data_IF_385073699186
#
_entry.id   IF_385073699186
#
_cell.length_a   1.000
_cell.length_b   1.000
_cell.length_c   1.000
_cell.angle_alpha   90.00
_cell.angle_beta   90.00
_cell.angle_gamma   90.00
#
_symmetry.space_group_name_H-M   'P 1'
#
loop_
_entity.id
_entity.type
_entity.pdbx_description
1 polymer ?
#
# COMPACT_ATOMS: atom_id res chain seq x y z
N UNK A 1 -50.84 33.19 -65.39
CA UNK A 1 -51.94 33.18 -63.74
C UNK A 1 -51.13 32.83 -62.45
N UNK A 2 -51.45 33.67 -62.01
CA UNK A 2 -50.68 33.94 -60.29
C UNK A 2 -50.41 32.19 -59.70
N UNK A 3 -50.10 31.83 -59.22
CA UNK A 3 -49.76 32.02 -57.32
C UNK A 3 -48.11 31.45 -56.94
N UNK A 4 -47.92 32.08 -56.81
CA UNK A 4 -46.41 31.65 -55.71
C UNK A 4 -46.87 31.69 -54.32
N UNK A 5 -46.79 30.75 -53.63
CA UNK A 5 -46.84 30.51 -51.98
C UNK A 5 -45.60 30.41 -51.28
N UNK A 6 -45.63 31.95 -50.65
CA UNK A 6 -44.34 31.13 -49.72
C UNK A 6 -44.97 31.12 -48.21
N UNK A 7 -44.32 29.58 -47.43
CA UNK A 7 -44.61 29.53 -46.14
C UNK A 7 -43.78 30.37 -45.51
N UNK A 8 -44.26 30.81 -44.70
CA UNK A 8 -43.49 31.78 -43.34
C UNK A 8 -43.85 30.80 -41.83
N UNK A 9 -42.20 30.69 -41.31
CA UNK A 9 -41.49 29.53 -40.30
C UNK A 9 -41.58 30.32 -39.15
N UNK A 10 -41.95 30.49 -37.96
CA UNK A 10 -41.53 31.45 -36.93
C UNK A 10 -40.55 30.55 -36.14
N UNK A 11 -39.18 31.63 -36.18
CA UNK A 11 -38.36 30.96 -35.19
C UNK A 11 -38.86 31.11 -33.70
N UNK A 12 -38.58 30.34 -32.94
CA UNK A 12 -38.87 29.74 -31.47
C UNK A 12 -37.32 29.91 -30.96
N UNK A 13 -37.35 31.24 -30.26
CA UNK A 13 -35.67 31.64 -29.41
C UNK A 13 -36.10 30.99 -28.04
N UNK A 14 -35.05 30.05 -27.89
CA UNK A 14 -34.67 29.27 -26.46
C UNK A 14 -33.54 30.50 -25.61
N UNK A 15 -34.30 30.80 -25.14
CA UNK A 15 -33.78 31.34 -23.77
C UNK A 15 -32.83 30.62 -22.86
N UNK A 16 -31.36 30.90 -22.89
CA UNK A 16 -30.43 29.94 -22.17
C UNK A 16 -30.56 31.08 -20.83
N UNK A 17 -31.17 30.10 -19.50
CA UNK A 17 -30.72 30.43 -18.59
C UNK A 17 -29.12 30.04 -17.88
N UNK A 18 -28.04 31.15 -18.11
CA UNK A 18 -26.73 30.29 -17.00
C UNK A 18 -27.00 30.52 -15.80
N UNK A 19 -27.40 29.19 -15.70
CA UNK A 19 -27.10 28.84 -14.08
C UNK A 19 -25.51 28.91 -13.45
N UNK A 20 -24.61 30.52 -12.99
CA UNK A 20 -23.71 30.53 -12.72
C UNK A 20 -23.47 29.11 -11.39
N UNK A 21 -22.50 28.49 -12.05
CA UNK A 21 -21.98 27.12 -10.87
C UNK A 21 -21.33 28.04 -9.50
N UNK A 22 -20.86 28.06 -8.39
CA UNK A 22 -19.68 28.12 -7.64
C UNK A 22 -18.43 27.54 -8.07
N UNK A 23 -17.52 28.32 -8.37
CA UNK A 23 -16.01 27.94 -9.14
C UNK A 23 -15.83 26.96 -7.31
N UNK A 24 -15.50 25.56 -7.25
CA UNK A 24 -15.19 25.07 -5.93
C UNK A 24 -13.33 25.35 -6.29
N UNK A 25 -12.92 26.14 -5.42
CA UNK A 25 -11.37 26.21 -5.68
C UNK A 25 -10.86 25.29 -5.24
N UNK A 26 -10.45 24.13 -6.19
CA UNK A 26 -9.13 23.19 -6.17
C UNK A 26 -8.12 23.74 -5.25
N UNK A 27 -7.71 23.01 -4.04
CA UNK A 27 -6.48 23.16 -3.35
C UNK A 27 -5.60 22.71 -4.25
N UNK A 28 -4.50 23.18 -4.81
CA UNK A 28 -3.59 22.56 -5.63
C UNK A 28 -3.07 21.85 -4.26
N UNK A 29 -2.99 20.50 -4.12
CA UNK A 29 -2.06 19.47 -3.67
C UNK A 29 -0.74 19.62 -3.92
N UNK A 30 -0.04 19.59 -2.73
CA UNK A 30 1.66 19.44 -3.10
C UNK A 30 2.09 18.15 -3.66
N UNK A 31 2.67 18.50 -5.01
CA UNK A 31 3.12 17.46 -5.64
C UNK A 31 3.89 16.72 -4.80
N UNK A 32 3.35 15.21 -4.73
CA UNK A 32 4.25 14.23 -4.21
C UNK A 32 5.68 13.71 -4.09
N UNK A 33 6.01 14.01 -3.00
CA UNK A 33 7.87 14.01 -3.24
C UNK A 33 8.63 12.83 -4.19
N UNK A 34 9.43 13.44 -4.16
CA UNK A 34 10.51 12.03 -5.16
C UNK A 34 11.12 11.18 -3.87
N UNK A 35 11.59 10.27 -3.92
CA UNK A 35 11.17 8.91 -2.95
C UNK A 35 12.43 8.48 -2.05
N UNK A 36 14.07 8.83 -2.20
CA UNK A 36 15.02 8.21 -1.35
C UNK A 36 14.69 8.87 -0.18
N UNK A 37 14.87 10.38 0.37
CA UNK A 37 15.13 10.84 1.36
C UNK A 37 14.02 10.88 2.62
N UNK A 38 12.93 10.82 2.06
CA UNK A 38 11.67 10.64 2.86
C UNK A 38 11.76 9.38 3.91
N UNK A 39 12.01 8.25 2.80
CA UNK A 39 11.95 7.14 3.80
C UNK A 39 13.29 7.03 4.95
N UNK A 40 14.29 7.66 4.84
CA UNK A 40 15.72 7.21 5.42
C UNK A 40 15.11 7.66 7.43
N UNK A 41 13.97 8.20 7.55
CA UNK A 41 13.85 8.25 9.05
C UNK A 41 12.36 7.60 8.94
N UNK A 42 11.58 6.46 8.30
CA UNK A 42 10.69 5.90 8.12
C UNK A 42 9.92 5.71 9.74
N UNK A 43 11.78 4.90 10.30
CA UNK A 43 11.54 4.22 11.75
C UNK A 43 10.74 4.63 13.09
N UNK A 44 10.72 6.45 12.63
CA UNK A 44 9.87 7.38 13.68
C UNK A 44 8.65 7.31 13.35
N UNK A 45 8.28 6.78 12.24
CA UNK A 45 6.54 6.57 11.79
C UNK A 45 5.78 5.85 12.59
N UNK A 46 4.86 5.75 12.33
CA UNK A 46 3.75 4.62 13.23
C UNK A 46 3.85 3.18 12.69
N UNK A 47 4.03 2.28 13.83
CA UNK A 47 4.39 1.62 13.34
C UNK A 47 3.10 0.38 13.25
N UNK A 48 2.36 -0.15 12.49
CA UNK A 48 0.97 -0.75 12.38
C UNK A 48 0.83 -2.42 13.09
N UNK A 49 1.84 -2.77 12.99
CA UNK A 49 2.11 -4.06 13.34
C UNK A 49 2.70 -4.53 14.47
N UNK A 50 2.46 -5.00 15.73
CA UNK A 50 3.31 -5.44 17.10
C UNK A 50 4.49 -5.84 16.27
N UNK A 51 5.48 -5.92 16.78
CA UNK A 51 6.91 -6.28 17.47
C UNK A 51 7.60 -6.92 15.85
N UNK A 52 7.39 -8.04 15.67
CA UNK A 52 7.21 -8.64 14.59
C UNK A 52 6.15 -9.72 14.35
N UNK A 53 5.94 -9.83 12.77
CA UNK A 53 5.13 -10.81 12.33
C UNK A 53 5.51 -12.25 11.27
N UNK A 54 5.54 -13.24 11.95
CA UNK A 54 5.88 -13.95 10.89
C UNK A 54 5.18 -13.97 9.27
N UNK A 55 6.36 -14.17 8.56
CA UNK A 55 5.36 -13.90 7.09
C UNK A 55 5.54 -15.46 6.82
N UNK A 56 4.04 -15.73 6.23
CA UNK A 56 3.95 -17.12 5.63
C UNK A 56 4.65 -17.13 4.83
N UNK A 57 5.20 -18.55 4.41
CA UNK A 57 6.48 -18.78 3.64
C UNK A 57 6.12 -18.16 1.61
N UNK A 58 4.91 -18.54 1.73
CA UNK A 58 4.27 -18.07 0.21
C UNK A 58 4.24 -16.66 0.12
N UNK A 59 4.36 -15.90 0.62
CA UNK A 59 4.01 -14.09 1.25
C UNK A 59 5.73 -13.96 1.54
N UNK A 60 6.23 -14.39 2.16
CA UNK A 60 8.02 -14.30 1.80
C UNK A 60 8.90 -14.33 0.76
N UNK A 61 8.31 -15.34 -0.45
CA UNK A 61 8.29 -15.17 -1.14
C UNK A 61 8.27 -14.48 -2.30
N UNK A 62 6.78 -14.47 -2.38
CA UNK A 62 5.97 -13.21 -3.40
C UNK A 62 6.63 -11.55 -2.96
N UNK A 63 6.70 -11.53 -1.72
CA UNK A 63 7.46 -10.33 -1.06
C UNK A 63 9.09 -9.86 -1.40
N UNK A 64 9.31 -10.23 -2.41
CA UNK A 64 11.21 -10.53 -2.32
C UNK A 64 11.20 -9.70 -3.72
N UNK A 65 12.62 -8.84 -3.75
CA UNK A 65 12.69 -8.26 -5.30
C UNK A 65 12.88 -9.30 -6.32
N UNK A 66 12.69 -8.36 -7.60
CA UNK A 66 12.59 -9.04 -8.91
C UNK A 66 13.82 -10.12 -9.51
N UNK A 67 14.10 -11.37 -9.65
CA UNK A 67 15.29 -12.18 -9.29
C UNK A 67 15.44 -13.26 -9.38
N UNK A 68 16.28 -14.32 -9.76
CA UNK A 68 16.26 -15.10 -9.57
C UNK A 68 16.27 -15.50 -7.89
N UNK A 69 15.34 -16.70 -7.73
CA UNK A 69 14.90 -17.00 -6.30
C UNK A 69 16.49 -17.84 -5.86
N UNK A 70 17.19 -17.73 -5.13
CA UNK A 70 18.28 -18.64 -5.12
C UNK A 70 17.92 -19.39 -4.55
N UNK A 71 18.57 -21.13 -5.66
CA UNK A 71 17.96 -22.07 -4.98
C UNK A 71 18.74 -23.22 -4.06
N UNK A 72 19.57 -22.23 -3.35
CA UNK A 72 20.38 -22.76 -1.81
C UNK A 72 18.88 -23.17 -1.22
N UNK A 73 19.03 -24.84 -1.03
CA UNK A 73 18.71 -25.25 0.19
C UNK A 73 18.74 -24.63 1.57
N UNK A 74 17.93 -24.63 2.37
CA UNK A 74 18.28 -23.96 3.66
C UNK A 74 19.18 -24.46 3.94
N UNK A 75 20.08 -23.79 5.18
CA UNK A 75 20.97 -24.58 5.70
C UNK A 75 20.74 -25.32 6.52
N UNK A 76 21.37 -26.31 7.68
CA UNK A 76 20.87 -27.08 8.40
C UNK A 76 20.35 -26.74 9.37
N UNK A 77 20.40 -25.23 9.68
CA UNK A 77 19.94 -24.21 10.84
C UNK A 77 18.64 -23.46 10.11
N UNK A 78 18.29 -23.78 9.16
CA UNK A 78 16.42 -23.02 8.71
C UNK A 78 16.77 -22.00 8.71
N UNK A 79 18.15 -20.87 8.52
CA UNK A 79 18.08 -19.31 8.49
C UNK A 79 18.75 -18.45 7.12
N UNK A 80 18.72 -19.73 6.35
CA UNK A 80 19.35 -19.07 4.82
C UNK A 80 17.95 -19.64 3.49
N UNK A 81 18.28 -19.35 2.46
CA UNK A 81 17.13 -19.91 1.41
C UNK A 81 15.50 -19.34 1.46
N UNK A 82 14.81 -19.54 0.40
CA UNK A 82 14.10 -19.30 -0.06
C UNK A 82 12.28 -19.61 1.13
N UNK A 83 13.25 -20.86 1.92
CA UNK A 83 12.11 -21.43 2.98
C UNK A 83 12.48 -20.70 4.58
N UNK A 84 13.65 -20.14 4.62
CA UNK A 84 14.14 -19.18 5.75
C UNK A 84 12.67 -18.75 6.75
N UNK A 85 12.18 -18.84 7.81
CA UNK A 85 11.19 -17.98 8.40
C UNK A 85 12.16 -16.21 8.29
N UNK A 86 10.58 -15.70 7.54
CA UNK A 86 11.02 -14.62 7.31
C UNK A 86 10.22 -13.31 8.74
N UNK A 87 10.40 -12.60 9.32
CA UNK A 87 9.56 -11.35 9.87
C UNK A 87 8.87 -10.23 9.13
N UNK A 88 8.04 -9.50 9.31
CA UNK A 88 7.40 -8.45 9.03
C UNK A 88 7.64 -7.17 10.48
N UNK A 89 7.93 -5.98 9.58
CA UNK A 89 7.17 -4.79 10.10
C UNK A 89 7.35 -3.86 9.30
N UNK A 90 5.97 -3.09 9.85
CA UNK A 90 5.28 -2.55 8.91
C UNK A 90 5.19 -1.14 9.66
N UNK A 91 5.46 0.06 8.65
CA UNK A 91 5.18 1.53 9.33
C UNK A 91 4.80 2.55 8.06
N UNK A 92 4.01 3.17 8.44
CA UNK A 92 2.86 4.52 8.09
C UNK A 92 3.07 5.63 8.33
N UNK A 93 3.68 6.51 7.43
CA UNK A 93 3.50 8.10 7.74
C UNK A 93 2.22 8.13 7.87
N UNK A 94 2.12 9.29 8.81
CA UNK A 94 1.37 10.68 9.17
C UNK A 94 0.19 10.64 8.75
N UNK A 95 -0.06 10.77 6.97
CA UNK A 95 -0.97 11.11 6.04
C UNK A 95 -1.78 9.91 6.14
N UNK A 96 -0.87 8.60 6.37
CA UNK A 96 -1.85 7.67 5.92
C UNK A 96 -2.41 6.76 7.19
N UNK A 97 -1.73 7.74 8.71
CA UNK A 97 -2.30 6.55 9.70
C UNK A 97 -3.56 6.13 9.88
N UNK A 98 -4.35 7.04 10.41
CA UNK A 98 -6.02 7.00 10.54
C UNK A 98 -6.33 5.68 10.15
N UNK A 99 -6.15 5.85 8.35
CA UNK A 99 -6.77 4.57 7.46
C UNK A 99 -6.17 3.73 7.59
N UNK A 100 -4.75 3.27 7.94
CA UNK A 100 -4.23 2.37 8.22
C UNK A 100 -4.78 1.41 9.62
N UNK A 101 -4.71 2.78 10.57
CA UNK A 101 -5.23 2.33 11.89
C UNK A 101 -6.45 2.12 12.21
N UNK A 102 -7.39 2.94 11.82
CA UNK A 102 -8.71 2.78 12.27
C UNK A 102 -9.85 2.25 11.33
N UNK A 103 -9.54 2.33 10.02
CA UNK A 103 -10.56 2.31 8.84
C UNK A 103 -10.95 0.54 8.38
N UNK A 104 -11.82 0.00 8.02
CA UNK A 104 -12.32 -1.60 7.76
C UNK A 104 -12.03 -1.25 6.51
N UNK A 105 -12.34 -0.64 5.72
CA UNK A 105 -11.82 -0.51 3.91
C UNK A 105 -11.67 1.01 4.11
N UNK A 106 -10.21 1.10 4.25
CA UNK A 106 -9.91 2.47 3.61
C UNK A 106 -9.50 2.75 2.91
N UNK A 107 -9.65 4.55 2.25
CA UNK A 107 -9.37 5.37 0.73
C UNK A 107 -7.53 5.85 1.55
N UNK A 108 -6.17 5.33 0.76
CA UNK A 108 -5.51 6.73 1.16
C UNK A 108 -4.85 7.78 0.56
N UNK A 109 -5.02 8.66 1.18
CA UNK A 109 -4.81 10.04 0.07
C UNK A 109 -3.62 9.76 -0.13
N UNK A 110 -3.45 10.71 -1.15
CA UNK A 110 -2.38 10.76 -2.11
C UNK A 110 -0.75 11.70 -1.46
N UNK A 111 0.11 10.57 -1.37
CA UNK A 111 1.29 11.33 -0.24
C UNK A 111 1.25 10.09 1.00
N UNK A 112 0.29 9.31 0.82
CA UNK A 112 0.58 8.36 1.96
C UNK A 112 1.88 7.13 1.42
N UNK A 113 2.85 7.05 2.33
CA UNK A 113 3.86 6.37 2.38
C UNK A 113 4.01 5.00 3.34
N UNK A 114 4.22 3.32 2.98
CA UNK A 114 4.21 2.43 3.62
C UNK A 114 5.41 1.83 3.54
N UNK A 115 5.92 1.70 4.51
CA UNK A 115 7.31 0.89 4.42
C UNK A 115 7.02 -0.72 5.08
N UNK A 116 7.47 -1.75 4.26
CA UNK A 116 7.22 -2.56 4.93
C UNK A 116 9.26 -2.79 5.17
N UNK A 117 9.25 -4.01 6.69
CA UNK A 117 10.52 -4.41 6.42
C UNK A 117 10.63 -6.07 6.58
N UNK A 118 10.92 -6.64 5.84
CA UNK A 118 11.24 -7.82 6.00
C UNK A 118 12.96 -7.91 6.54
N UNK A 119 12.71 -8.93 7.59
CA UNK A 119 13.53 -9.32 9.07
C UNK A 119 13.99 -11.00 8.58
N UNK A 120 15.08 -10.86 8.54
CA UNK A 120 16.01 -12.56 8.47
C UNK A 120 15.80 -13.16 10.01
N UNK A 121 15.58 -14.49 10.70
CA UNK A 121 16.01 -15.07 11.63
C UNK A 121 17.87 -14.99 11.31
N UNK A 122 18.18 -14.45 13.05
CA UNK A 122 19.93 -15.02 12.99
C UNK A 122 19.98 -16.35 13.72
N UNK A 123 21.33 -16.87 13.65
CA UNK A 123 21.33 -17.62 14.38
C UNK A 123 21.74 -17.37 15.84
N UNK A 124 21.00 -18.36 16.78
CA UNK A 124 21.13 -18.24 18.11
C UNK A 124 23.04 -18.53 18.63
N UNK A 125 23.39 -18.02 19.36
CA UNK A 125 25.08 -18.07 19.54
C UNK A 125 24.66 -19.54 20.78
N UNK A 126 25.11 -20.29 20.13
CA UNK A 126 25.71 -21.71 21.11
C UNK A 126 24.73 -21.51 22.37
N UNK A 127 23.79 -22.63 22.53
CA UNK A 127 23.41 -23.34 23.62
C UNK A 127 24.52 -24.13 24.38
N UNK A 128 25.19 -23.77 25.44
CA UNK A 128 26.01 -24.70 25.82
C UNK A 128 24.93 -26.22 26.79
N UNK A 129 23.83 -25.70 26.53
CA UNK A 129 22.68 -26.74 27.39
C UNK A 129 21.65 -27.40 26.51
N UNK A 130 22.35 -27.83 25.57
CA UNK A 130 20.93 -28.82 25.00
C UNK A 130 20.04 -28.50 24.40
N UNK A 131 19.02 -27.70 25.14
CA UNK A 131 17.93 -27.00 24.74
C UNK A 131 17.74 -26.07 23.79
N UNK A 132 16.77 -26.60 22.39
CA UNK A 132 16.73 -25.39 21.65
C UNK A 132 16.44 -23.66 22.11
N UNK A 133 17.09 -22.99 21.66
CA UNK A 133 16.77 -21.39 21.98
C UNK A 133 16.04 -20.96 20.86
N UNK A 134 14.97 -20.40 21.29
CA UNK A 134 14.06 -19.58 20.34
C UNK A 134 14.94 -19.14 19.19
N UNK A 135 14.63 -18.61 18.22
CA UNK A 135 14.92 -18.39 17.06
C UNK A 135 15.44 -16.56 17.03
N UNK A 136 16.47 -16.11 17.34
CA UNK A 136 16.55 -14.83 17.22
C UNK A 136 15.87 -13.63 15.88
N UNK A 137 15.37 -12.98 15.56
CA UNK A 137 15.28 -11.66 15.07
C UNK A 137 15.62 -11.12 14.97
N UNK A 138 16.31 -10.58 13.60
CA UNK A 138 17.50 -9.65 13.75
C UNK A 138 16.30 -8.24 13.42
N UNK A 139 17.23 -6.82 13.98
CA UNK A 139 16.64 -5.71 14.01
C UNK A 139 17.17 -4.71 12.75
N UNK A 140 17.93 -5.41 11.95
CA UNK A 140 17.98 -4.85 10.83
C UNK A 140 17.37 -5.70 9.25
N UNK A 141 16.91 -5.35 9.00
CA UNK A 141 16.22 -5.41 7.77
C UNK A 141 17.04 -5.88 6.37
N UNK A 142 16.72 -7.18 6.01
CA UNK A 142 17.02 -7.59 4.85
C UNK A 142 16.85 -6.73 3.46
N UNK A 143 15.49 -6.27 3.20
CA UNK A 143 14.88 -5.75 2.09
C UNK A 143 13.96 -5.10 2.83
N UNK A 144 13.72 -3.45 2.79
CA UNK A 144 12.75 -3.05 2.47
C UNK A 144 11.45 -2.64 0.70
N UNK A 145 10.53 -3.03 1.10
CA UNK A 145 9.23 -2.72 -0.03
C UNK A 145 8.73 -1.59 0.76
N UNK A 146 8.41 -0.69 -0.51
CA UNK A 146 7.76 0.60 -0.32
C UNK A 146 6.16 0.81 -1.30
N UNK A 147 5.42 1.27 -0.43
CA UNK A 147 4.32 1.91 -1.13
C UNK A 147 3.76 3.06 -0.88
N UNK A 148 3.89 4.22 -2.34
CA UNK A 148 3.60 5.35 -2.28
C UNK A 148 2.28 5.67 -3.00
N UNK A 149 1.21 6.37 -2.19
CA UNK A 149 -0.15 6.54 -2.90
C UNK A 149 0.24 8.02 -3.89
N UNK A 150 0.60 7.65 -5.02
CA UNK A 150 0.14 8.92 -6.22
C UNK A 150 -1.01 9.42 -6.33
N UNK A 151 -0.99 10.68 -7.06
CA UNK A 151 -2.15 11.61 -7.99
C UNK A 151 -2.98 10.01 -8.41
N UNK A 152 -4.04 10.69 -8.99
CA UNK A 152 -4.61 9.93 -9.85
C UNK A 152 -4.30 9.85 -11.36
N UNK A 153 -4.35 8.74 -11.91
CA UNK A 153 -4.26 8.47 -13.19
C UNK A 153 -2.90 7.82 -13.17
N UNK A 154 -2.01 8.17 -12.10
CA UNK A 154 -0.37 7.39 -12.24
C UNK A 154 -1.08 5.90 -12.53
N UNK A 155 -1.88 4.86 -11.47
CA UNK A 155 -1.70 3.33 -11.72
C UNK A 155 -3.35 2.96 -11.41
N UNK A 156 -4.15 3.43 -11.97
CA UNK A 156 -5.69 3.26 -11.80
C UNK A 156 -6.06 1.76 -11.35
N UNK A 157 -5.65 1.09 -12.47
CA UNK A 157 -5.85 -0.38 -11.94
C UNK A 157 -5.23 -1.10 -10.55
N UNK A 158 -4.67 -0.25 -9.98
CA UNK A 158 -4.30 -0.85 -8.80
C UNK A 158 -3.98 0.59 -7.91
N UNK A 159 -4.85 1.43 -8.05
CA UNK A 159 -5.56 2.77 -6.52
C UNK A 159 -4.26 3.69 -6.62
N UNK A 160 -3.62 3.71 -8.25
CA UNK A 160 -2.74 5.03 -7.61
C UNK A 160 -1.52 4.58 -7.07
N UNK A 161 -1.37 3.25 -6.90
CA UNK A 161 0.11 2.96 -5.86
C UNK A 161 1.69 2.75 -6.94
N UNK A 162 2.26 3.65 -6.35
CA UNK A 162 3.60 3.01 -7.13
C UNK A 162 4.20 2.37 -5.98
N UNK A 163 5.34 0.92 -6.46
CA UNK A 163 5.86 0.37 -5.87
C UNK A 163 7.60 0.95 -5.90
N UNK A 164 8.34 0.21 -4.78
CA UNK A 164 9.68 0.38 -4.30
C UNK A 164 10.07 -0.99 -3.67
N UNK A 165 11.46 -1.04 -4.14
CA UNK A 165 11.74 -2.28 -3.52
C UNK A 165 13.73 -1.93 -2.95
N UNK A 166 14.17 -1.86 -2.05
CA UNK A 166 15.72 -1.35 -1.67
C UNK A 166 15.56 -2.38 -1.03
N UNK A 167 17.45 -2.32 -1.06
CA UNK A 167 18.24 -2.60 0.57
C UNK A 167 18.06 -2.96 1.58
N UNK A 168 18.42 -3.74 2.45
CA UNK A 168 17.65 -3.76 3.71
C UNK A 168 17.76 -1.97 4.76
N UNK A 169 18.72 -1.35 4.15
CA UNK A 169 19.17 0.07 4.71
C UNK A 169 17.97 1.03 4.12
N UNK A 170 17.82 0.87 2.86
CA UNK A 170 16.69 1.97 2.38
C UNK A 170 17.99 3.13 1.49
N UNK A 171 18.42 2.55 1.18
CA UNK A 171 19.48 4.25 0.69
C UNK A 171 19.84 3.25 -1.14
N UNK A 172 19.41 2.04 -1.35
CA UNK A 172 19.52 1.41 -2.91
C UNK A 172 18.50 1.32 -3.22
N UNK A 173 18.22 1.84 -4.42
CA UNK A 173 16.80 1.31 -5.01
C UNK A 173 17.07 0.11 -5.77
N UNK A 174 16.39 -0.96 -5.82
CA UNK A 174 16.09 -1.41 -6.51
C UNK A 174 15.48 -2.31 -8.22
N UNK A 175 14.42 -1.60 -7.39
CA UNK A 175 13.36 -1.60 -8.47
C UNK A 175 11.90 -0.69 -7.94
N UNK A 176 11.60 0.04 -9.52
CA UNK A 176 10.63 1.27 -8.73
C UNK A 176 9.55 1.22 -10.02
N UNK A 177 8.21 1.60 -9.86
CA UNK A 177 6.94 1.70 -10.03
C UNK A 177 5.87 1.11 -10.53
N UNK A 178 5.66 0.59 -11.65
CA UNK A 178 4.91 -0.11 -11.88
C UNK A 178 4.65 -1.91 -11.61
N UNK A 179 5.50 -2.27 -10.46
CA UNK A 179 6.05 -3.13 -10.67
C UNK A 179 4.86 -4.27 -10.59
N UNK A 180 5.07 -5.23 -11.64
CA UNK A 180 4.22 -6.58 -12.08
C UNK A 180 3.51 -7.68 -10.94
N UNK A 181 4.87 -8.03 -9.81
CA UNK A 181 4.77 -8.71 -9.01
C UNK A 181 4.21 -8.29 -8.04
N UNK A 182 4.56 -6.85 -7.38
CA UNK A 182 3.84 -6.46 -6.54
C UNK A 182 2.23 -5.95 -6.80
N UNK A 183 2.05 -5.62 -7.85
CA UNK A 183 0.66 -5.01 -8.15
C UNK A 183 -0.22 -6.82 -8.09
N UNK A 184 0.19 -7.51 -9.13
CA UNK A 184 -0.76 -9.26 -8.47
C UNK A 184 -0.69 -9.36 -7.96
N UNK A 185 0.44 -9.39 -6.61
CA UNK A 185 0.36 -9.55 -5.11
C UNK A 185 -1.01 -9.17 -4.23
N UNK A 186 -1.46 -7.66 -4.48
CA UNK A 186 -1.92 -6.69 -4.29
C UNK A 186 -3.19 -5.97 -4.70
N UNK A 187 -3.65 -6.99 -5.93
CA UNK A 187 -4.95 -6.90 -6.87
C UNK A 187 -5.99 -7.21 -6.27
N UNK A 188 -5.77 -8.42 -5.69
CA UNK A 188 -6.66 -9.20 -5.03
C UNK A 188 -7.37 -7.94 -3.60
N UNK A 189 -6.64 -6.95 -2.89
CA UNK A 189 -7.33 -6.61 -1.87
C UNK A 189 -8.02 -4.49 -2.40
N UNK A 190 -8.40 -4.93 -3.44
CA UNK A 190 -9.03 -3.39 -3.80
C UNK A 190 -10.00 -3.13 -2.93
N UNK A 191 -10.95 -3.55 -2.05
CA UNK A 191 -11.42 -3.33 -0.85
C UNK A 191 -10.96 -2.38 0.12
N UNK A 192 -9.86 -2.49 0.36
CA UNK A 192 -8.41 -2.36 1.42
C UNK A 192 -7.70 -1.12 0.88
N UNK A 193 -8.00 -0.69 -0.95
CA UNK A 193 -7.25 -0.01 -1.58
C UNK A 193 -5.77 -1.02 -1.53
N UNK A 194 -5.86 -1.72 -2.26
CA UNK A 194 -4.86 -2.44 -2.05
C UNK A 194 -3.87 -2.67 -0.82
N UNK A 195 -4.22 -2.09 -0.05
CA UNK A 195 -3.19 -2.72 1.08
C UNK A 195 -3.39 -3.98 2.20
N UNK A 196 -2.68 -5.00 1.91
CA UNK A 196 -2.64 -6.42 2.71
C UNK A 196 -2.21 -5.88 3.95
N UNK A 197 -3.55 -6.06 5.55
CA UNK A 197 -3.36 -6.03 6.62
C UNK A 197 -3.55 -6.64 7.39
N UNK A 198 -3.55 -8.43 6.81
CA UNK A 198 -3.90 -9.72 7.96
C UNK A 198 -2.81 -9.44 9.21
N UNK A 199 -1.86 -8.84 8.87
CA UNK A 199 -0.74 -8.50 10.27
C UNK A 199 -1.14 -7.70 11.61
N UNK A 200 -2.46 -6.81 11.03
CA UNK A 200 -2.50 -6.76 12.01
C UNK A 200 -3.24 -7.11 13.50
N UNK A 201 -2.74 -7.38 14.82
CA UNK A 201 -2.90 -7.54 15.91
C UNK A 201 -4.61 -7.71 15.61
N UNK A 202 -5.37 -8.99 16.02
CA UNK A 202 -6.93 -9.38 16.07
C UNK A 202 -7.75 -8.61 16.54
N UNK A 203 -7.90 -7.96 17.76
CA UNK A 203 -7.62 -7.19 18.70
C UNK A 203 -8.11 -5.37 17.87
N UNK A 204 -6.92 -5.33 16.95
CA UNK A 204 -6.95 -4.07 16.11
C UNK A 204 -8.04 -4.29 15.02
N UNK A 205 -8.20 -5.44 13.97
CA UNK A 205 -8.72 -5.70 12.85
C UNK A 205 -10.42 -5.54 13.69
N UNK A 206 -10.52 -6.25 14.95
CA UNK A 206 -12.20 -6.46 15.32
C UNK A 206 -12.23 -5.05 15.72
N UNK A 207 -11.32 -3.79 15.98
CA UNK A 207 -11.42 -2.17 16.36
C UNK A 207 -11.95 -1.53 14.84
N UNK A 208 -11.71 -2.34 13.88
CA UNK A 208 -11.55 -1.31 12.66
C UNK A 208 -13.10 -0.83 12.56
N UNK A 209 -13.00 0.58 12.09
CA UNK A 209 -14.66 0.98 11.50
C UNK A 209 -14.65 0.52 10.40
N UNK A 210 -15.95 0.36 10.23
CA UNK A 210 -16.52 0.38 8.66
C UNK A 210 -17.43 1.84 8.73
N UNK A 211 -16.83 2.73 8.23
CA UNK A 211 -16.97 4.30 8.27
C UNK A 211 -18.23 4.33 7.13
N UNK A 212 -18.36 3.34 6.17
CA UNK A 212 -18.86 3.29 5.07
C UNK A 212 -20.84 3.20 5.69
N UNK A 213 -20.36 1.83 6.62
CA UNK A 213 -22.11 1.27 7.50
C UNK A 213 -22.74 2.30 7.94
N UNK A 214 -21.58 3.46 8.51
CA UNK A 214 -22.67 4.62 9.32
C UNK A 214 -23.57 6.02 8.74
N UNK A 215 -23.03 5.62 6.80
CA UNK A 215 -23.53 6.90 6.60
C UNK A 215 -24.69 6.29 5.75
N UNK A 216 -25.42 4.77 5.42
CA UNK A 216 -25.97 4.39 5.33
C UNK A 216 -27.12 3.39 6.20
N UNK A 217 -27.45 3.68 6.69
CA UNK A 217 -28.25 2.36 7.75
C UNK A 217 -29.23 1.70 6.66
N UNK A 218 -29.20 0.41 6.84
CA UNK A 218 -30.30 -0.70 6.26
C UNK A 218 -31.58 -0.14 7.09
N UNK A 219 -32.47 0.31 5.88
CA UNK A 219 -33.99 0.51 6.18
C UNK A 219 -34.45 -0.91 6.54
N UNK A 220 -34.84 -0.69 7.81
CA UNK A 220 -35.46 -1.65 8.63
C UNK A 220 -36.65 -2.29 7.69
#
# INVERSE_FOLDING_TARGET
>A
MRISSRVIVPSLGIGLCALSLPAWSQKKSKPAPEFPEEIHNYQSWKQVARERVEMAPAVAMMCAPAGPIPIERPDAKGTEGPHAKKFLRVYVNEIGEAQMAEQKYPRFPVGTIIVKQKLPVIPSKNSKTGTPKPQQISSTPELLTVMLKREAGYNPSNGDWEFMVTNGAGDEVTERGKLKNCQSCHLPYAKTDYIVRSYLPKEVQAALKDLDATTNPKPN
#
